data_IF_363266548654
#
_entry.id   IF_363266548654
#
_cell.length_a   1.000
_cell.length_b   1.000
_cell.length_c   1.000
_cell.angle_alpha   90.00
_cell.angle_beta   90.00
_cell.angle_gamma   90.00
#
_symmetry.space_group_name_H-M   'P 1'
#
loop_
_entity.id
_entity.type
_entity.pdbx_description
1 polymer ?
#
# COMPACT_ATOMS: atom_id res chain seq x y z
N UNK A 1 -10.22 14.59 -58.70
CA UNK A 1 -9.50 15.46 -58.48
C UNK A 1 -8.95 15.93 -56.67
N UNK A 2 -7.55 14.71 -56.76
CA UNK A 2 -5.78 15.86 -56.90
C UNK A 2 -5.95 16.96 -55.85
N UNK A 3 -4.73 16.78 -54.69
CA UNK A 3 -3.50 16.67 -54.77
C UNK A 3 -3.37 16.94 -53.36
N UNK A 4 -2.82 16.43 -52.55
CA UNK A 4 -1.13 16.06 -52.65
C UNK A 4 -0.59 15.32 -51.09
N UNK A 5 0.18 14.32 -51.05
CA UNK A 5 1.31 14.17 -50.42
C UNK A 5 1.96 15.12 -49.94
N UNK A 6 2.99 15.13 -48.48
CA UNK A 6 4.27 15.28 -48.45
C UNK A 6 4.58 14.90 -47.01
N UNK A 7 5.48 14.86 -46.21
CA UNK A 7 6.18 13.43 -46.44
C UNK A 7 6.77 12.63 -44.83
N UNK A 8 6.87 11.83 -45.26
CA UNK A 8 8.03 11.15 -44.10
C UNK A 8 8.71 11.81 -43.98
N UNK A 9 9.43 11.85 -42.77
CA UNK A 9 11.22 12.06 -42.46
C UNK A 9 11.35 11.64 -40.80
N UNK A 10 11.70 10.76 -40.42
CA UNK A 10 12.88 10.35 -39.53
C UNK A 10 12.88 11.69 -38.18
N UNK A 11 12.96 10.95 -37.14
CA UNK A 11 13.55 10.86 -36.33
C UNK A 11 13.50 9.82 -35.15
N UNK A 12 14.20 8.79 -35.70
CA UNK A 12 14.97 7.74 -34.40
C UNK A 12 15.96 9.01 -33.59
N UNK A 13 15.54 8.80 -32.83
CA UNK A 13 16.89 8.75 -31.44
C UNK A 13 16.93 7.65 -30.40
N UNK A 14 18.18 7.14 -30.57
CA UNK A 14 18.51 6.01 -29.54
C UNK A 14 19.23 6.43 -28.22
N UNK A 15 17.59 5.75 -27.45
CA UNK A 15 17.90 6.33 -25.89
C UNK A 15 19.30 4.92 -25.26
N UNK A 16 20.34 4.40 -25.82
CA UNK A 16 21.44 3.48 -25.36
C UNK A 16 21.57 4.39 -23.77
N UNK A 17 21.16 3.41 -22.34
CA UNK A 17 20.98 3.36 -21.31
C UNK A 17 22.78 2.49 -20.85
N UNK A 18 23.65 3.48 -20.82
CA UNK A 18 24.82 3.42 -20.03
C UNK A 18 24.79 3.05 -18.59
N UNK A 19 25.49 1.57 -18.44
CA UNK A 19 25.58 1.01 -17.14
C UNK A 19 26.57 2.23 -16.16
N UNK A 20 25.71 2.46 -15.08
CA UNK A 20 26.45 2.92 -13.91
C UNK A 20 27.96 1.89 -13.33
N UNK A 21 28.66 2.57 -13.55
CA UNK A 21 29.97 1.67 -13.03
C UNK A 21 30.34 2.25 -11.53
N UNK A 22 29.74 0.92 -10.73
CA UNK A 22 30.32 0.94 -8.90
C UNK A 22 31.90 1.64 -9.09
N UNK A 23 32.69 2.19 -9.01
CA UNK A 23 33.33 2.53 -8.23
C UNK A 23 34.02 2.41 -6.82
N UNK A 24 34.91 1.39 -6.82
CA UNK A 24 35.98 0.80 -5.51
C UNK A 24 36.49 1.86 -4.90
N UNK A 25 36.07 2.06 -3.72
CA UNK A 25 37.01 2.63 -2.77
C UNK A 25 37.37 2.25 -2.20
N UNK A 26 39.66 2.57 -2.52
CA UNK A 26 40.44 1.68 -1.87
C UNK A 26 40.72 2.33 -0.79
N UNK A 27 41.13 1.67 0.40
CA UNK A 27 41.12 1.64 1.97
C UNK A 27 42.56 2.31 2.03
N UNK A 28 42.72 3.20 2.58
CA UNK A 28 43.91 4.07 3.08
C UNK A 28 43.68 3.63 4.61
N UNK A 29 44.92 2.95 5.05
CA UNK A 29 45.59 2.28 6.34
C UNK A 29 46.42 3.52 6.57
N UNK A 30 45.67 4.39 7.65
CA UNK A 30 46.43 5.19 9.10
C UNK A 30 46.47 4.75 10.48
N UNK A 31 48.33 5.00 10.19
CA UNK A 31 49.08 4.48 11.08
C UNK A 31 48.20 5.23 12.52
N UNK A 32 48.25 4.17 13.97
CA UNK A 32 47.94 4.32 15.31
C UNK A 32 49.01 5.36 16.34
N UNK A 33 48.47 6.19 16.57
CA UNK A 33 49.74 6.89 17.51
C UNK A 33 49.08 6.70 19.10
N UNK A 34 50.12 5.63 19.71
CA UNK A 34 49.80 5.74 21.16
C UNK A 34 49.96 6.66 22.06
N UNK A 35 49.07 6.50 23.29
CA UNK A 35 49.81 7.61 24.14
C UNK A 35 49.23 6.82 25.41
N UNK A 36 50.03 6.61 26.82
CA UNK A 36 49.74 5.64 27.44
C UNK A 36 49.18 7.20 29.17
N UNK A 37 49.06 6.50 29.95
CA UNK A 37 48.78 7.22 31.48
C UNK A 37 47.09 7.11 31.84
N UNK A 38 47.10 5.88 32.73
CA UNK A 38 47.38 5.80 33.96
C UNK A 38 45.87 5.53 34.93
N UNK A 39 45.75 4.74 35.74
CA UNK A 39 45.15 4.03 36.99
C UNK A 39 44.22 5.28 37.59
N UNK A 40 42.95 5.12 38.06
CA UNK A 40 42.78 4.52 39.52
C UNK A 40 41.21 3.85 39.63
N UNK A 41 41.22 3.11 40.60
CA UNK A 41 40.10 1.94 41.17
C UNK A 41 38.81 2.81 42.29
N UNK A 42 37.93 2.41 42.12
CA UNK A 42 37.13 1.97 43.03
C UNK A 42 35.88 1.62 42.30
N UNK A 43 35.30 0.41 42.76
CA UNK A 43 33.99 -0.45 42.97
C UNK A 43 32.52 0.51 43.16
N UNK A 44 32.04 -0.26 42.54
CA UNK A 44 30.54 -1.01 43.10
C UNK A 44 29.46 -0.64 42.28
N UNK A 45 28.70 -1.88 42.46
CA UNK A 45 27.56 -2.13 41.45
C UNK A 45 26.69 -2.31 40.78
N UNK A 46 26.68 -3.90 40.16
CA UNK A 46 25.96 -4.38 39.30
C UNK A 46 24.60 -3.69 39.29
N UNK A 47 24.23 -2.92 37.98
CA UNK A 47 22.90 -3.04 37.39
C UNK A 47 22.82 -2.97 35.74
N UNK A 48 22.48 -4.37 35.44
CA UNK A 48 22.47 -4.46 34.02
C UNK A 48 21.51 -3.58 33.11
N UNK A 49 22.11 -2.68 32.86
CA UNK A 49 21.85 -1.71 32.32
C UNK A 49 22.13 -2.33 30.77
N UNK A 50 21.26 -2.88 30.29
CA UNK A 50 21.01 -2.97 28.58
C UNK A 50 21.01 -1.49 27.45
N UNK A 51 21.63 -1.08 28.11
CA UNK A 51 22.23 0.17 26.81
C UNK A 51 22.87 -0.49 25.79
N UNK A 52 22.78 -0.82 24.27
CA UNK A 52 23.43 -0.41 23.26
C UNK A 52 24.31 0.44 23.32
N UNK A 53 25.36 0.61 23.72
CA UNK A 53 26.70 1.73 23.46
C UNK A 53 26.79 2.16 21.97
N UNK A 54 26.05 3.04 21.47
CA UNK A 54 26.09 3.32 19.92
C UNK A 54 27.90 4.17 19.95
N UNK A 55 28.65 3.15 19.52
CA UNK A 55 29.41 3.89 18.94
C UNK A 55 29.19 4.71 17.82
N UNK A 56 30.17 5.89 18.44
CA UNK A 56 30.66 7.00 17.49
C UNK A 56 30.97 6.66 16.00
N UNK A 57 29.55 7.60 15.27
CA UNK A 57 29.64 7.07 13.31
C UNK A 57 30.28 8.15 13.48
N UNK A 58 31.63 7.57 12.54
CA UNK A 58 32.31 7.94 11.81
C UNK A 58 31.51 9.19 10.73
N UNK A 59 32.01 10.16 10.52
CA UNK A 59 31.39 10.74 9.46
C UNK A 59 30.84 10.40 8.13
N UNK A 60 29.60 10.05 8.70
CA UNK A 60 29.56 9.01 6.76
C UNK A 60 29.53 10.62 5.81
N UNK A 61 29.86 10.57 4.57
CA UNK A 61 28.81 11.85 3.62
C UNK A 61 28.03 11.58 3.25
N UNK A 62 27.30 12.90 3.73
CA UNK A 62 26.02 12.86 3.79
C UNK A 62 25.05 12.69 2.39
N UNK A 63 24.69 11.34 2.24
CA UNK A 63 23.82 11.06 1.27
C UNK A 63 22.51 11.51 1.86
N UNK A 64 21.82 12.18 0.70
CA UNK A 64 20.45 12.76 0.36
C UNK A 64 19.71 11.55 -0.35
N UNK A 65 19.65 10.33 -0.03
CA UNK A 65 19.37 9.91 -0.35
C UNK A 65 17.72 9.51 0.35
N UNK A 66 16.93 9.15 -0.18
CA UNK A 66 15.01 9.16 0.37
C UNK A 66 15.14 7.94 0.54
N UNK A 67 14.52 7.02 1.99
CA UNK A 67 14.20 5.92 1.91
C UNK A 67 12.95 5.94 2.39
N UNK A 68 11.82 4.68 1.26
CA UNK A 68 10.52 4.71 1.59
C UNK A 68 10.25 3.58 2.03
N UNK A 69 9.43 3.39 3.52
CA UNK A 69 9.17 2.76 4.52
C UNK A 69 8.59 1.43 4.05
N UNK A 70 7.97 1.62 2.99
CA UNK A 70 7.33 0.83 2.32
C UNK A 70 7.72 -0.42 1.53
N UNK A 71 9.50 0.19 1.27
CA UNK A 71 9.98 -0.61 0.50
C UNK A 71 11.10 -1.82 1.19
N UNK A 72 11.37 -1.27 2.41
CA UNK A 72 11.94 -1.76 3.39
C UNK A 72 11.34 -3.05 4.26
N UNK A 73 9.63 -2.69 4.40
CA UNK A 73 8.72 -3.19 5.10
C UNK A 73 8.66 -4.62 4.02
N UNK A 74 9.01 -4.61 2.70
CA UNK A 74 8.72 -5.29 1.65
C UNK A 74 9.81 -6.52 1.50
N UNK A 75 11.08 -5.67 2.12
CA UNK A 75 12.31 -6.73 2.55
C UNK A 75 12.41 -8.08 3.41
N UNK A 76 12.90 -9.22 2.70
CA UNK A 76 13.03 -10.26 3.73
C UNK A 76 14.37 -9.62 4.94
N UNK A 77 14.38 -10.74 6.24
CA UNK A 77 14.60 -10.12 7.11
C UNK A 77 16.17 -10.22 7.07
N UNK A 78 16.47 -11.40 6.25
CA UNK A 78 17.81 -11.45 5.53
C UNK A 78 18.43 -10.11 4.63
N UNK A 79 17.42 -9.64 4.00
CA UNK A 79 17.85 -8.67 3.17
C UNK A 79 17.93 -7.14 3.52
N UNK A 80 17.14 -6.79 5.10
CA UNK A 80 17.05 -6.09 5.71
C UNK A 80 18.35 -6.13 7.09
N UNK A 81 19.01 -7.34 7.11
CA UNK A 81 20.20 -7.54 8.08
C UNK A 81 21.59 -7.15 7.47
N UNK A 82 21.33 -7.21 5.96
CA UNK A 82 22.46 -6.88 4.47
C UNK A 82 22.36 -5.37 4.69
N UNK A 83 21.09 -4.95 4.38
CA UNK A 83 20.48 -3.37 4.52
C UNK A 83 21.17 -2.37 5.67
N UNK A 84 21.41 -2.78 6.54
CA UNK A 84 21.63 -2.53 7.82
C UNK A 84 23.00 -2.27 8.04
N UNK A 85 23.84 -3.47 7.58
CA UNK A 85 25.40 -3.43 7.65
C UNK A 85 25.91 -2.30 6.49
N UNK A 86 25.34 -1.54 5.53
CA UNK A 86 25.52 -0.46 4.93
C UNK A 86 25.56 0.73 5.95
N UNK A 87 24.43 0.80 6.89
CA UNK A 87 24.80 2.01 8.19
C UNK A 87 25.46 1.58 9.04
N UNK A 88 26.54 0.56 9.34
CA UNK A 88 27.41 0.58 10.18
C UNK A 88 26.66 -0.47 11.25
N UNK A 89 25.17 -1.01 11.43
CA UNK A 89 24.45 -1.61 12.33
C UNK A 89 25.03 -3.02 12.39
N UNK A 90 25.38 -3.72 13.45
CA UNK A 90 25.84 -5.04 13.69
C UNK A 90 25.10 -6.24 13.48
N UNK A 91 25.27 -6.86 12.34
CA UNK A 91 24.47 -7.85 12.20
C UNK A 91 23.93 -8.63 13.34
N UNK A 92 23.47 -8.77 14.28
CA UNK A 92 22.32 -9.57 15.67
C UNK A 92 21.53 -10.31 14.72
N UNK A 93 21.49 -11.53 14.76
CA UNK A 93 20.46 -12.42 14.58
C UNK A 93 19.09 -12.29 15.59
N UNK A 94 19.71 -12.11 16.93
CA UNK A 94 18.68 -11.76 17.70
C UNK A 94 17.57 -10.44 18.01
N UNK A 95 17.78 -9.73 16.95
CA UNK A 95 17.11 -8.10 16.96
C UNK A 95 15.70 -8.73 15.92
N UNK A 96 14.56 -8.39 16.36
CA UNK A 96 13.24 -8.58 15.93
C UNK A 96 13.24 -7.40 14.65
N UNK A 97 12.38 -7.58 13.50
CA UNK A 97 12.02 -7.26 12.47
C UNK A 97 12.32 -5.76 12.59
N UNK A 98 11.43 -5.46 13.89
CA UNK A 98 10.65 -4.00 13.74
C UNK A 98 11.81 -3.23 13.93
N UNK A 99 12.78 -3.60 15.50
CA UNK A 99 13.69 -3.26 16.01
C UNK A 99 15.04 -2.49 15.38
N UNK A 100 15.13 -3.46 13.95
CA UNK A 100 16.11 -3.84 12.76
C UNK A 100 15.78 -2.60 12.05
N UNK A 101 14.07 -2.27 11.80
CA UNK A 101 13.55 -1.37 10.45
C UNK A 101 13.86 0.66 11.67
N UNK A 102 13.66 0.25 13.01
CA UNK A 102 13.84 1.16 13.45
C UNK A 102 15.05 1.93 13.48
N UNK A 103 16.47 0.75 13.94
CA UNK A 103 17.38 1.24 13.80
C UNK A 103 18.12 2.14 12.80
N UNK A 104 17.56 1.02 11.15
CA UNK A 104 18.29 1.94 10.26
C UNK A 104 17.56 2.93 9.85
N UNK A 105 16.41 3.16 10.25
CA UNK A 105 15.87 4.78 9.89
C UNK A 105 16.26 5.58 10.76
N UNK A 106 16.58 5.20 11.97
CA UNK A 106 17.33 6.37 12.85
C UNK A 106 18.61 6.44 12.24
N UNK A 107 19.25 5.67 11.90
CA UNK A 107 20.77 5.62 11.48
C UNK A 107 20.94 6.59 10.39
N UNK A 108 19.81 6.20 9.08
CA UNK A 108 19.31 7.17 8.05
C UNK A 108 19.16 8.62 8.18
N UNK A 109 18.27 8.90 9.13
CA UNK A 109 18.34 10.28 9.51
C UNK A 109 18.96 10.90 10.39
N UNK A 110 20.25 10.40 11.19
CA UNK A 110 21.27 10.46 11.60
C UNK A 110 22.28 11.16 10.53
N UNK A 111 21.97 10.41 9.56
CA UNK A 111 23.38 10.85 8.06
C UNK A 111 22.58 11.81 7.44
N UNK A 112 21.35 12.41 7.97
CA UNK A 112 20.46 13.26 7.11
C UNK A 112 20.31 13.73 6.18
N UNK A 113 19.69 12.01 6.04
CA UNK A 113 18.90 11.39 4.97
C UNK A 113 17.20 11.74 5.26
N UNK A 114 16.15 11.47 4.31
CA UNK A 114 15.00 11.82 4.40
C UNK A 114 14.26 10.04 4.10
N UNK A 115 13.49 10.23 5.11
CA UNK A 115 11.74 9.17 4.64
C UNK A 115 10.89 9.63 4.89
N UNK A 116 10.55 8.33 3.74
CA UNK A 116 9.20 8.72 3.18
C UNK A 116 8.66 7.77 2.93
N UNK A 117 7.43 8.00 3.69
CA UNK A 117 6.11 6.64 3.20
C UNK A 117 4.79 7.18 2.56
N UNK A 118 4.01 5.87 1.94
CA UNK A 118 2.62 6.27 1.52
C UNK A 118 1.69 5.18 2.36
N UNK A 119 0.57 5.06 2.49
CA UNK A 119 -0.16 4.80 2.32
C UNK A 119 -1.82 5.37 2.73
N UNK A 120 -3.16 4.21 2.50
CA UNK A 120 -4.49 4.20 2.69
C UNK A 120 -4.64 5.13 3.90
N UNK A 121 -5.11 6.06 4.07
CA UNK A 121 -5.37 6.77 5.10
C UNK A 121 -6.91 6.05 6.18
N UNK A 122 -6.86 5.79 7.27
CA UNK A 122 -7.62 5.42 7.69
C UNK A 122 -8.07 6.64 8.71
N UNK A 123 -9.20 7.45 9.18
CA UNK A 123 -9.83 8.72 10.05
C UNK A 123 -10.67 7.91 11.03
N UNK A 124 -9.92 7.40 12.40
CA UNK A 124 -10.42 6.91 13.28
C UNK A 124 -11.57 8.59 13.90
N UNK A 125 -12.55 7.62 14.83
CA UNK A 125 -14.04 8.32 15.41
C UNK A 125 -12.74 10.09 16.28
N UNK A 126 -12.05 9.93 16.69
CA UNK A 126 -11.02 10.83 17.52
C UNK A 126 -11.05 11.71 16.64
N UNK A 127 -10.62 11.82 15.65
CA UNK A 127 -9.96 12.64 14.23
C UNK A 127 -9.17 12.34 14.32
N UNK A 128 -8.25 11.83 14.60
CA UNK A 128 -6.65 11.32 14.03
C UNK A 128 -6.94 10.23 13.06
N UNK A 129 -5.69 9.76 12.63
CA UNK A 129 -5.80 8.64 11.40
C UNK A 129 -4.24 8.02 11.39
N UNK A 130 -4.76 6.92 10.45
CA UNK A 130 -3.37 6.21 10.53
C UNK A 130 -3.39 5.92 8.92
N UNK A 131 -2.21 5.38 8.50
CA UNK A 131 -1.49 5.62 6.75
C UNK A 131 -1.52 3.95 6.86
N UNK A 132 -2.75 3.16 6.46
CA UNK A 132 -2.81 1.72 6.51
C UNK A 132 -1.69 1.21 5.03
N UNK A 133 -0.90 0.09 5.11
CA UNK A 133 -0.44 -0.68 4.18
C UNK A 133 -1.30 -1.35 3.61
N UNK A 134 -1.21 -1.71 2.58
CA UNK A 134 -1.52 -2.57 1.31
C UNK A 134 -0.97 -4.30 1.53
N UNK A 135 -0.11 -3.98 2.41
CA UNK A 135 0.81 -5.45 2.90
C UNK A 135 -0.07 -5.86 3.66
N UNK A 136 -0.48 -5.38 4.50
CA UNK A 136 -0.99 -5.82 5.55
C UNK A 136 -2.62 -5.90 5.34
N UNK A 137 -3.39 -6.16 4.08
CA UNK A 137 -4.46 -5.83 4.24
C UNK A 137 -5.30 -4.50 4.61
N UNK A 138 -4.82 -3.47 4.41
CA UNK A 138 -5.10 -2.13 5.30
C UNK A 138 -5.91 -2.34 7.03
N UNK A 139 -5.05 -3.47 7.75
CA UNK A 139 -5.63 -3.86 8.87
C UNK A 139 -4.50 -3.16 9.78
N UNK A 140 -4.91 -2.82 10.85
CA UNK A 140 -4.12 -2.72 11.56
C UNK A 140 -2.43 -3.12 11.97
N UNK A 141 -1.64 -2.52 11.86
CA UNK A 141 -0.20 -3.26 11.96
C UNK A 141 0.67 -2.07 12.74
N UNK A 142 1.97 -2.57 12.96
CA UNK A 142 2.99 -2.24 13.97
C UNK A 142 3.50 -1.02 12.61
N UNK A 143 3.80 -0.96 11.91
CA UNK A 143 4.02 -0.19 10.34
C UNK A 143 3.19 1.01 10.07
N UNK A 144 2.43 1.11 10.77
CA UNK A 144 1.01 2.21 10.52
C UNK A 144 1.62 3.04 10.93
N UNK A 145 1.50 4.76 9.84
CA UNK A 145 2.04 6.07 9.80
C UNK A 145 0.97 6.77 10.74
N UNK A 146 0.86 8.02 12.13
CA UNK A 146 0.31 8.54 12.38
C UNK A 146 -0.24 9.66 11.52
N UNK A 147 -1.13 9.77 11.40
CA UNK A 147 -1.60 11.90 11.16
C UNK A 147 -2.36 12.21 11.98
N UNK A 148 -1.77 13.77 12.01
CA UNK A 148 -2.57 14.57 13.39
C UNK A 148 -3.71 15.04 12.64
N UNK A 149 -4.86 15.19 13.56
CA UNK A 149 -6.45 15.60 13.36
C UNK A 149 -5.98 17.49 12.72
N UNK A 150 -5.20 18.06 12.82
CA UNK A 150 -4.69 19.12 12.40
C UNK A 150 -4.66 19.03 10.83
N UNK A 151 -3.83 18.31 10.59
CA UNK A 151 -3.13 17.66 9.10
C UNK A 151 -4.74 17.48 8.21
N UNK A 152 -5.38 16.16 8.76
CA UNK A 152 -6.89 16.20 8.04
C UNK A 152 -7.60 16.80 8.08
N UNK A 153 -7.55 17.82 8.72
CA UNK A 153 -8.64 18.97 8.77
C UNK A 153 -8.02 20.33 7.71
N UNK A 154 -7.01 20.27 7.85
CA UNK A 154 -6.15 21.56 6.81
C UNK A 154 -5.99 21.04 5.34
N UNK A 155 -5.96 19.98 5.02
CA UNK A 155 -6.25 19.29 3.77
C UNK A 155 -7.15 18.41 3.25
N UNK A 156 -8.47 18.69 4.25
CA UNK A 156 -9.16 17.75 3.76
C UNK A 156 -9.68 16.26 3.87
N UNK A 157 -8.56 15.58 4.39
CA UNK A 157 -8.58 14.50 4.16
C UNK A 157 -9.63 13.65 4.62
N UNK A 158 -9.55 12.44 4.09
CA UNK A 158 -11.09 11.18 4.33
C UNK A 158 -10.55 9.69 4.20
N UNK A 159 -10.87 9.04 4.59
CA UNK A 159 -10.67 7.78 5.00
C UNK A 159 -10.51 7.14 3.00
N UNK A 160 -9.70 6.28 2.73
CA UNK A 160 -9.18 5.98 1.36
C UNK A 160 -8.56 6.90 0.85
N UNK A 161 -8.26 7.70 1.41
CA UNK A 161 -7.04 8.87 0.53
C UNK A 161 -6.08 8.13 0.57
N UNK A 162 -5.18 8.10 -0.34
CA UNK A 162 -3.67 7.60 -0.63
C UNK A 162 -3.19 8.63 -0.20
N UNK A 163 -2.05 8.62 0.47
CA UNK A 163 -1.51 9.74 1.27
C UNK A 163 0.14 9.77 1.41
N UNK A 164 1.56 9.97 0.79
CA UNK A 164 2.48 10.20 0.86
C UNK A 164 2.82 11.60 0.94
N UNK A 165 4.19 11.21 1.82
CA UNK A 165 4.58 12.14 2.50
C UNK A 165 5.83 12.10 3.56
N UNK A 166 6.52 12.98 3.90
CA UNK A 166 8.14 13.23 5.18
C UNK A 166 7.52 12.21 6.32
N UNK A 167 7.92 11.12 6.82
CA UNK A 167 7.82 10.87 8.14
C UNK A 167 8.82 11.36 9.15
N UNK A 168 8.49 11.45 10.48
CA UNK A 168 9.30 10.59 11.48
C UNK A 168 9.36 9.79 12.24
N UNK A 169 10.24 9.91 12.94
CA UNK A 169 10.46 8.44 14.07
C UNK A 169 9.44 9.25 15.42
N UNK A 170 9.25 8.20 16.23
CA UNK A 170 8.92 8.39 17.64
C UNK A 170 9.76 8.88 18.04
N UNK A 171 9.36 9.85 19.22
CA UNK A 171 10.51 11.05 19.95
C UNK A 171 10.69 9.89 21.33
N UNK A 172 12.28 10.08 21.27
CA UNK A 172 12.70 9.40 22.61
C UNK A 172 12.00 9.89 23.64
N UNK A 173 11.89 9.16 24.74
CA UNK A 173 10.89 9.25 25.84
C UNK A 173 9.74 9.90 25.50
N UNK A 174 9.23 9.52 24.44
CA UNK A 174 7.68 10.01 24.89
C UNK A 174 6.54 8.22 24.26
N UNK A 175 5.67 8.50 24.97
CA UNK A 175 4.61 7.66 24.45
C UNK A 175 4.36 6.76 23.23
N UNK A 176 4.60 8.01 22.35
CA UNK A 176 4.04 7.56 20.71
C UNK A 176 5.07 6.18 20.41
N UNK A 177 4.42 5.72 19.68
CA UNK A 177 4.83 4.08 19.01
C UNK A 177 4.88 3.88 18.28
N UNK A 178 4.20 5.27 17.11
CA UNK A 178 4.20 4.89 15.60
C UNK A 178 5.08 6.09 15.29
N UNK A 179 5.34 6.03 13.73
CA UNK A 179 6.20 6.87 13.09
C UNK A 179 4.98 8.26 12.90
N UNK A 180 5.40 9.23 12.52
CA UNK A 180 4.11 10.20 12.42
C UNK A 180 4.32 11.27 11.00
N UNK A 181 3.68 11.10 10.62
CA UNK A 181 3.56 12.16 9.06
C UNK A 181 3.91 14.14 9.75
N UNK A 182 5.11 13.99 9.09
CA UNK A 182 5.83 15.42 9.47
C UNK A 182 5.08 16.83 8.29
N UNK A 183 5.05 15.84 7.18
CA UNK A 183 5.07 16.81 5.61
C UNK A 183 4.04 15.86 4.61
N UNK A 184 2.73 16.56 4.41
CA UNK A 184 2.16 15.31 3.50
C UNK A 184 2.10 16.16 2.19
N UNK A 185 3.19 15.45 1.23
CA UNK A 185 3.69 15.69 -0.31
C UNK A 185 2.76 15.48 -1.16
N UNK A 186 2.12 14.66 -1.56
CA UNK A 186 1.02 13.16 -2.19
C UNK A 186 -0.25 13.43 -1.92
N UNK A 187 -1.21 13.38 -2.36
CA UNK A 187 -2.61 13.13 -1.95
C UNK A 187 -2.97 12.52 -3.38
N UNK A 188 -3.74 11.37 -3.09
CA UNK A 188 -4.07 10.25 -4.30
C UNK A 188 -3.08 10.74 -5.76
N UNK A 189 -1.70 10.44 -5.73
CA UNK A 189 -1.01 11.01 -6.94
C UNK A 189 -0.83 12.33 -7.45
N UNK A 190 -1.84 13.22 -6.72
CA UNK A 190 -1.84 14.95 -6.78
C UNK A 190 -1.11 15.52 -6.07
N UNK A 191 -0.90 16.70 -6.38
CA UNK A 191 -0.75 17.64 -5.11
C UNK A 191 -1.58 18.04 -4.05
N UNK A 192 -1.27 18.14 -2.94
CA UNK A 192 -2.36 18.81 -1.74
C UNK A 192 -3.64 19.37 -2.07
N UNK A 193 -3.12 20.45 -2.80
CA UNK A 193 -3.87 21.86 -3.20
C UNK A 193 -4.92 21.23 -3.97
N UNK A 194 -4.62 20.54 -5.14
CA UNK A 194 -5.31 19.76 -5.98
C UNK A 194 -7.16 19.25 -5.03
N UNK A 195 -6.93 19.12 -3.67
CA UNK A 195 -8.41 18.45 -2.98
C UNK A 195 -9.48 19.58 -3.27
N UNK A 196 -9.62 20.28 -3.01
CA UNK A 196 -10.11 21.51 -2.28
C UNK A 196 -11.27 21.71 -3.76
N UNK A 197 -10.97 20.82 -4.96
CA UNK A 197 -12.08 20.96 -6.20
C UNK A 197 -12.53 19.69 -6.58
N UNK A 198 -12.18 18.87 -5.48
CA UNK A 198 -13.01 17.31 -5.98
C UNK A 198 -14.15 17.33 -5.58
N UNK A 199 -14.65 16.96 -6.54
CA UNK A 199 -16.05 15.97 -6.12
C UNK A 199 -16.42 15.16 -5.12
N UNK A 200 -17.89 15.16 -4.11
CA UNK A 200 -18.06 14.22 -3.55
C UNK A 200 -18.45 13.15 -3.81
N UNK A 201 -18.37 11.63 -4.02
CA UNK A 201 -18.78 10.58 -4.49
C UNK A 201 -20.21 10.69 -4.64
N UNK A 202 -21.11 10.88 -2.91
CA UNK A 202 -22.13 10.37 -2.98
C UNK A 202 -22.78 11.68 -3.33
N UNK A 203 -22.15 12.87 -4.05
CA UNK A 203 -23.13 14.17 -4.95
C UNK A 203 -23.18 13.51 -6.11
N UNK A 204 -22.43 12.58 -6.77
CA UNK A 204 -22.30 12.71 -7.90
C UNK A 204 -22.99 11.69 -8.74
N UNK A 205 -23.75 12.48 -9.84
CA UNK A 205 -25.16 11.41 -10.70
C UNK A 205 -24.60 10.29 -10.96
N UNK A 206 -25.51 9.46 -10.63
CA UNK A 206 -25.51 8.12 -11.74
C UNK A 206 -25.69 8.30 -12.63
N UNK A 207 -25.59 7.61 -13.40
CA UNK A 207 -25.77 7.09 -14.77
C UNK A 207 -25.66 5.62 -15.21
N UNK A 208 -26.49 5.20 -16.42
CA UNK A 208 -26.64 4.03 -16.81
C UNK A 208 -25.21 3.76 -17.40
N UNK A 209 -24.73 2.31 -17.25
CA UNK A 209 -23.04 1.96 -17.97
C UNK A 209 -23.56 1.72 -19.40
N UNK A 210 -23.21 2.96 -20.30
CA UNK A 210 -23.04 3.80 -21.34
C UNK A 210 -22.08 3.30 -22.30
N UNK A 211 -20.74 2.87 -21.21
CA UNK A 211 -19.26 2.64 -22.17
C UNK A 211 -19.07 1.12 -21.96
N UNK A 212 -19.04 0.22 -22.83
CA UNK A 212 -18.76 -1.41 -22.47
C UNK A 212 -17.52 -1.40 -22.42
N UNK A 213 -17.04 -2.46 -21.62
CA UNK A 213 -15.94 -3.02 -20.99
C UNK A 213 -15.60 -4.59 -22.11
N UNK A 214 -14.73 -4.08 -22.68
CA UNK A 214 -14.48 -5.31 -23.81
C UNK A 214 -13.61 -6.39 -22.67
N UNK A 215 -13.95 -7.88 -22.91
CA UNK A 215 -13.60 -8.90 -22.08
C UNK A 215 -12.51 -9.84 -23.07
N UNK A 216 -12.65 -9.34 -24.22
CA UNK A 216 -11.94 -10.61 -25.37
C UNK A 216 -10.79 -9.39 -25.70
N UNK A 217 -9.84 -10.88 -25.05
CA UNK A 217 -8.07 -10.75 -25.38
C UNK A 217 -7.61 -11.57 -25.71
N UNK A 218 -8.63 -12.61 -25.93
CA UNK A 218 -7.51 -13.95 -26.99
C UNK A 218 -8.66 -14.78 -27.25
N UNK A 219 -7.94 -15.07 -28.85
CA UNK A 219 -8.85 -16.47 -29.29
C UNK A 219 -9.43 -17.56 -28.98
N UNK A 220 -8.47 -18.05 -27.66
CA UNK A 220 -8.71 -19.24 -26.75
C UNK A 220 -9.42 -19.38 -25.66
N UNK A 221 -9.95 -18.09 -25.22
CA UNK A 221 -10.71 -17.83 -23.61
C UNK A 221 -11.93 -17.65 -24.31
N UNK A 222 -12.69 -18.83 -24.44
CA UNK A 222 -14.10 -18.81 -24.42
C UNK A 222 -15.18 -18.23 -23.41
N UNK A 223 -15.09 -17.75 -22.51
CA UNK A 223 -15.67 -17.46 -21.51
C UNK A 223 -15.85 -16.05 -21.35
N UNK A 224 -14.44 -15.48 -21.50
CA UNK A 224 -14.77 -14.34 -21.58
C UNK A 224 -15.68 -13.83 -22.64
N UNK A 225 -15.36 -14.32 -24.38
CA UNK A 225 -16.08 -14.15 -25.40
C UNK A 225 -17.56 -14.26 -24.98
N UNK A 226 -17.85 -15.11 -24.50
CA UNK A 226 -19.08 -15.55 -24.14
C UNK A 226 -20.47 -14.32 -23.43
N UNK A 227 -19.77 -14.17 -22.30
CA UNK A 227 -19.34 -12.72 -21.31
C UNK A 227 -19.53 -12.07 -21.83
N UNK A 228 -18.40 -11.83 -22.47
CA UNK A 228 -19.17 -10.09 -23.37
C UNK A 228 -19.66 -10.36 -25.14
N UNK A 229 -20.50 -11.28 -25.32
CA UNK A 229 -21.71 -11.60 -26.02
C UNK A 229 -23.05 -11.52 -25.33
N UNK A 230 -22.74 -12.12 -24.31
CA UNK A 230 -24.32 -12.67 -23.74
C UNK A 230 -24.49 -11.86 -22.81
N UNK A 231 -23.71 -10.85 -21.98
CA UNK A 231 -23.94 -10.07 -20.84
C UNK A 231 -22.92 -9.79 -20.52
N UNK A 232 -22.51 -8.19 -22.07
CA UNK A 232 -21.75 -7.54 -21.47
C UNK A 232 -21.80 -6.69 -20.51
N UNK A 233 -20.23 -6.44 -19.81
CA UNK A 233 -20.21 -5.57 -18.54
C UNK A 233 -20.10 -4.06 -19.55
N UNK A 234 -20.14 -3.02 -18.33
CA UNK A 234 -20.08 -1.76 -18.49
C UNK A 234 -19.82 -1.00 -17.67
N UNK A 235 -18.77 0.27 -17.51
CA UNK A 235 -18.70 1.03 -16.46
C UNK A 235 -19.48 1.65 -16.03
N UNK A 236 -19.75 1.41 -14.58
CA UNK A 236 -20.90 1.92 -13.65
C UNK A 236 -21.71 0.23 -13.32
N UNK A 237 -21.81 -0.05 -13.98
CA UNK A 237 -22.33 -1.77 -13.68
C UNK A 237 -21.91 -2.50 -12.59
N UNK A 238 -22.79 -2.79 -12.02
CA UNK A 238 -23.13 -3.57 -10.83
C UNK A 238 -23.36 -5.28 -11.55
N UNK A 239 -22.67 -6.06 -11.62
CA UNK A 239 -22.69 -7.71 -11.75
C UNK A 239 -22.84 -8.61 -11.11
N UNK A 240 -23.87 -9.47 -10.81
CA UNK A 240 -23.51 -10.90 -10.10
C UNK A 240 -23.55 -12.02 -10.81
N UNK A 241 -22.16 -12.90 -10.23
CA UNK A 241 -22.11 -14.25 -10.89
C UNK A 241 -22.95 -15.14 -9.42
N UNK A 242 -23.55 -16.12 -10.58
CA UNK A 242 -24.43 -17.23 -9.32
C UNK A 242 -23.87 -18.43 -10.07
N UNK A 243 -23.27 -19.18 -8.84
CA UNK A 243 -22.57 -20.41 -9.33
C UNK A 243 -22.42 -21.44 -8.16
N UNK A 244 -23.25 -22.63 -8.72
CA UNK A 244 -22.60 -23.76 -7.19
C UNK A 244 -21.36 -24.02 -7.19
N UNK A 245 -21.35 -24.56 -5.90
CA UNK A 245 -19.81 -25.22 -5.35
C UNK A 245 -19.24 -26.08 -6.50
N UNK A 246 -17.78 -25.73 -6.76
CA UNK A 246 -16.63 -26.31 -7.72
C UNK A 246 -17.83 -25.96 -9.43
N UNK A 247 -17.91 -24.76 -9.44
CA UNK A 247 -18.42 -24.50 -11.31
C UNK A 247 -17.68 -23.46 -11.71
N UNK A 248 -16.33 -23.57 -11.26
CA UNK A 248 -15.25 -22.80 -11.72
C UNK A 248 -15.67 -20.96 -11.86
N UNK A 249 -16.59 -20.63 -10.37
CA UNK A 249 -16.34 -19.23 -10.36
C UNK A 249 -15.15 -18.53 -10.10
N UNK A 250 -14.48 -19.34 -9.11
CA UNK A 250 -13.21 -17.98 -9.05
C UNK A 250 -12.02 -18.01 -10.01
N UNK A 251 -11.89 -19.07 -11.31
CA UNK A 251 -11.36 -19.22 -12.24
C UNK A 251 -12.10 -18.04 -13.33
N UNK A 252 -13.43 -18.48 -13.62
CA UNK A 252 -13.83 -17.10 -14.30
C UNK A 252 -13.74 -15.47 -13.97
N UNK A 253 -13.57 -15.48 -12.14
CA UNK A 253 -13.01 -14.01 -11.86
C UNK A 253 -11.92 -13.92 -12.27
N UNK A 254 -11.10 -14.95 -12.38
CA UNK A 254 -9.55 -14.40 -13.07
C UNK A 254 -9.15 -14.03 -14.30
N UNK A 255 -10.20 -14.65 -15.24
CA UNK A 255 -10.45 -14.28 -16.38
C UNK A 255 -10.82 -13.29 -17.11
N UNK A 256 -12.02 -12.74 -15.92
CA UNK A 256 -12.45 -11.79 -16.12
C UNK A 256 -11.37 -10.42 -15.90
N UNK A 257 -10.48 -10.70 -14.48
CA UNK A 257 -9.50 -9.47 -14.16
C UNK A 257 -8.31 -9.18 -15.24
N UNK A 258 -8.20 -10.92 -15.52
CA UNK A 258 -7.05 -10.35 -16.51
C UNK A 258 -7.28 -10.18 -17.66
N UNK A 259 -8.55 -10.02 -18.32
CA UNK A 259 -9.02 -9.57 -19.42
C UNK A 259 -8.93 -7.92 -19.17
N UNK A 260 -9.96 -7.69 -18.22
CA UNK A 260 -9.49 -6.07 -17.56
C UNK A 260 -8.24 -5.27 -17.70
N UNK A 261 -7.06 -5.83 -17.05
CA UNK A 261 -5.92 -5.46 -16.74
C UNK A 261 -5.25 -5.46 -18.10
N UNK A 262 -5.18 -6.23 -19.33
CA UNK A 262 -4.91 -6.13 -20.39
C UNK A 262 -5.78 -5.04 -21.12
N UNK A 263 -6.46 -5.38 -21.09
CA UNK A 263 -7.34 -4.27 -22.73
C UNK A 263 -7.74 -3.09 -21.79
N UNK A 264 -7.55 -2.85 -20.60
CA UNK A 264 -7.48 -1.24 -19.93
C UNK A 264 -6.04 -1.57 -18.83
N UNK A 265 -5.34 -0.96 -19.32
CA UNK A 265 -4.36 -0.70 -17.76
C UNK A 265 -4.46 0.32 -17.42
N UNK A 266 -5.34 1.74 -17.26
CA UNK A 266 -5.74 2.69 -16.53
C UNK A 266 -6.69 2.48 -15.65
N UNK A 267 -7.08 1.44 -15.70
CA UNK A 267 -8.66 1.03 -15.37
C UNK A 267 -7.90 0.40 -13.51
N UNK A 268 -8.15 0.78 -11.81
CA UNK A 268 -7.54 0.20 -11.09
C UNK A 268 -8.29 -0.72 -10.96
N UNK A 269 -7.96 -2.28 -10.70
CA UNK A 269 -9.00 -3.31 -10.52
C UNK A 269 -8.49 -3.56 -8.96
N UNK A 270 -9.47 -3.96 -8.55
CA UNK A 270 -9.38 -4.65 -7.05
C UNK A 270 -9.99 -5.83 -6.79
N UNK A 271 -9.38 -6.81 -6.06
CA UNK A 271 -9.61 -7.91 -6.07
C UNK A 271 -9.99 -8.27 -4.82
N UNK A 272 -11.21 -8.22 -3.84
CA UNK A 272 -11.27 -8.30 -2.52
C UNK A 272 -12.10 -9.83 -2.16
N UNK A 273 -11.14 -10.19 -1.38
CA UNK A 273 -11.81 -11.60 -1.23
C UNK A 273 -11.42 -11.88 0.87
N UNK A 274 -12.94 -11.93 0.31
CA UNK A 274 -13.77 -12.36 2.13
C UNK A 274 -14.32 -13.70 2.93
N UNK A 275 -13.26 -13.96 3.61
CA UNK A 275 -13.13 -15.31 4.16
C UNK A 275 -12.80 -16.66 3.16
N UNK A 276 -12.07 -16.12 2.49
CA UNK A 276 -11.40 -17.21 1.55
C UNK A 276 -10.14 -17.53 1.87
N UNK A 277 -9.81 -18.94 1.76
CA UNK A 277 -8.67 -19.43 2.10
C UNK A 277 -7.14 -18.96 1.15
N UNK A 278 -6.65 -18.97 2.46
CA UNK A 278 -5.01 -18.78 2.15
C UNK A 278 -4.24 -19.06 0.59
N UNK A 279 -4.48 -20.25 0.44
CA UNK A 279 -4.07 -20.89 -1.18
C UNK A 279 -5.26 -19.95 -2.14
N UNK A 280 -6.15 -19.92 -1.62
CA UNK A 280 -7.00 -19.38 -2.63
C UNK A 280 -6.28 -17.73 -3.00
N UNK A 281 -6.48 -17.08 -1.89
CA UNK A 281 -5.48 -16.24 -1.91
C UNK A 281 -4.42 -15.38 -2.94
N UNK A 282 -3.21 -16.51 -2.80
CA UNK A 282 -1.98 -16.69 -2.88
C UNK A 282 -1.93 -17.49 -4.86
N UNK A 283 -3.15 -18.35 -5.04
CA UNK A 283 -3.46 -18.58 -6.90
C UNK A 283 -3.88 -17.04 -6.91
N UNK A 284 -4.61 -16.35 -6.38
CA UNK A 284 -5.21 -15.15 -7.13
C UNK A 284 -4.17 -14.17 -7.46
N UNK A 285 -3.45 -13.93 -6.41
CA UNK A 285 -2.21 -13.24 -6.44
C UNK A 285 -0.96 -13.56 -7.70
N UNK A 286 -0.95 -14.72 -7.82
CA UNK A 286 -0.03 -15.19 -8.91
C UNK A 286 -0.38 -14.66 -10.32
N UNK A 287 -1.93 -15.64 -10.27
CA UNK A 287 -2.89 -15.13 -11.41
C UNK A 287 -2.85 -13.96 -12.20
N UNK A 288 -3.42 -13.06 -11.34
CA UNK A 288 -3.46 -11.47 -11.67
C UNK A 288 -2.46 -10.40 -10.94
N UNK A 289 -1.24 -10.30 -11.36
CA UNK A 289 -0.38 -9.73 -10.81
C UNK A 289 -1.04 -8.11 -10.94
N UNK A 290 -1.44 -7.61 -11.98
CA UNK A 290 -1.44 -6.59 -11.96
C UNK A 290 -2.73 -5.52 -11.71
N UNK A 291 -3.77 -7.03 -11.18
CA UNK A 291 -4.94 -6.21 -10.11
C UNK A 291 -4.19 -5.78 -8.37
N UNK A 292 -4.38 -5.32 -7.52
CA UNK A 292 -4.52 -5.23 -6.09
C UNK A 292 -5.48 -6.18 -5.47
N UNK A 293 -4.74 -6.84 -4.74
CA UNK A 293 -5.48 -8.04 -4.30
C UNK A 293 -5.49 -8.35 -2.90
N UNK A 294 -6.69 -7.22 -2.38
CA UNK A 294 -6.83 -7.58 -0.72
C UNK A 294 -7.18 -9.05 -0.44
N UNK A 295 -7.29 -9.36 1.16
CA UNK A 295 -8.09 -10.50 1.20
C UNK A 295 -7.68 -10.10 3.02
N UNK A 296 -9.15 -11.08 3.12
CA UNK A 296 -9.24 -11.12 4.71
C UNK A 296 -10.03 -13.06 4.69
N UNK A 297 -8.96 -13.27 5.88
CA UNK A 297 -8.82 -14.79 5.14
C UNK A 297 -9.43 -15.37 6.43
N UNK A 298 -10.02 -17.04 6.38
CA UNK A 298 -11.28 -17.61 6.97
C UNK A 298 -11.09 -17.69 8.50
N UNK A 299 -9.47 -17.42 9.02
CA UNK A 299 -8.96 -17.41 10.45
C UNK A 299 -8.93 -15.95 10.90
N UNK A 300 -9.72 -15.18 10.14
CA UNK A 300 -9.68 -13.43 10.84
C UNK A 300 -10.94 -13.38 11.34
N UNK A 301 -11.53 -12.30 12.27
CA UNK A 301 -12.41 -11.78 13.18
C UNK A 301 -13.54 -11.56 11.86
N UNK A 302 -14.58 -11.73 11.73
CA UNK A 302 -15.96 -10.87 11.23
C UNK A 302 -15.43 -9.02 10.98
N UNK A 303 -15.17 -8.75 12.32
CA UNK A 303 -14.71 -7.23 12.45
C UNK A 303 -14.11 -6.88 11.25
N UNK A 304 -12.92 -7.61 11.28
CA UNK A 304 -11.88 -7.42 10.04
C UNK A 304 -12.35 -7.62 8.39
N UNK A 305 -13.34 -8.73 8.28
CA UNK A 305 -13.71 -8.87 7.29
C UNK A 305 -14.58 -7.25 6.65
N UNK A 306 -15.61 -6.77 7.69
CA UNK A 306 -16.36 -5.81 7.57
C UNK A 306 -14.69 -4.47 7.37
N UNK A 307 -14.31 -4.22 7.84
CA UNK A 307 -13.20 -3.23 8.19
C UNK A 307 -12.59 -3.14 6.66
N UNK A 308 -11.71 -4.70 6.37
CA UNK A 308 -11.18 -4.52 5.39
C UNK A 308 -12.13 -4.25 4.32
N UNK A 309 -13.24 -4.27 3.80
CA UNK A 309 -14.20 -4.15 2.84
C UNK A 309 -14.79 -2.70 2.71
N UNK A 310 -14.84 -2.49 3.85
CA UNK A 310 -15.08 -0.51 3.99
C UNK A 310 -13.84 0.21 3.68
N UNK A 311 -12.88 -0.20 3.92
CA UNK A 311 -11.60 0.08 3.29
C UNK A 311 -10.62 0.27 2.05
N UNK A 312 -11.39 -0.93 1.11
CA UNK A 312 -11.47 -1.09 0.16
C UNK A 312 -12.39 -0.32 -0.79
N UNK A 313 -13.54 -0.25 -0.19
CA UNK A 313 -14.72 0.82 -0.91
C UNK A 313 -14.31 1.88 -0.93
N UNK A 314 -14.11 3.09 0.61
CA UNK A 314 -13.81 4.45 0.48
C UNK A 314 -12.69 4.35 -0.56
N UNK A 315 -11.37 3.92 -0.75
CA UNK A 315 -10.21 3.81 -1.15
C UNK A 315 -11.13 3.95 -2.80
N UNK A 316 -11.63 2.93 -3.45
CA UNK A 316 -12.08 3.05 -4.58
C UNK A 316 -12.71 4.56 -4.87
N UNK A 317 -13.80 4.76 -4.08
CA UNK A 317 -14.72 6.44 -3.90
C UNK A 317 -13.46 7.28 -4.27
N UNK A 318 -12.59 7.12 -3.58
CA UNK A 318 -11.40 8.45 -3.47
C UNK A 318 -10.82 8.55 -4.99
N UNK A 319 -10.47 7.02 -5.67
CA UNK A 319 -10.46 7.03 -6.83
C UNK A 319 -11.32 7.35 -7.97
N UNK A 320 -12.35 7.31 -7.78
CA UNK A 320 -13.34 7.62 -9.17
C UNK A 320 -14.01 9.65 -8.35
N UNK A 321 -13.80 10.08 -7.35
CA UNK A 321 -13.49 11.16 -7.29
C UNK A 321 -12.36 12.24 -8.06
N UNK A 322 -11.12 11.41 -8.06
CA UNK A 322 -10.16 11.35 -8.81
C UNK A 322 -10.45 11.43 -10.25
N UNK A 323 -10.93 11.17 -10.95
CA UNK A 323 -11.46 10.58 -12.20
C UNK A 323 -10.80 9.24 -12.59
N UNK A 324 -10.63 8.62 -11.77
CA UNK A 324 -9.83 7.18 -12.38
C UNK A 324 -11.04 6.27 -12.29
N UNK A 325 -10.86 5.04 -13.30
CA UNK A 325 -11.96 4.37 -13.76
C UNK A 325 -11.38 3.24 -12.57
N UNK A 326 -12.75 2.38 -11.99
CA UNK A 326 -12.39 1.36 -10.86
C UNK A 326 -13.33 0.35 -10.95
N UNK A 327 -12.71 -0.72 -10.82
CA UNK A 327 -13.61 -2.18 -10.86
C UNK A 327 -12.84 -2.90 -9.87
N UNK A 328 -14.07 -3.59 -8.84
CA UNK A 328 -14.21 -4.28 -7.73
C UNK A 328 -14.40 -5.62 -7.86
N UNK A 329 -13.68 -6.44 -7.78
CA UNK A 329 -14.07 -8.19 -7.84
C UNK A 329 -14.30 -8.52 -6.71
N UNK A 330 -15.45 -8.83 -6.17
CA UNK A 330 -15.82 -9.33 -4.81
C UNK A 330 -16.17 -11.15 -4.62
N UNK A 331 -15.17 -11.91 -3.86
CA UNK A 331 -15.70 -12.67 -3.61
C UNK A 331 -15.44 -13.52 -2.05
N UNK A 332 -16.71 -13.46 -1.42
CA UNK A 332 -17.61 -13.33 -2.45
C UNK A 332 -18.88 -12.45 -1.17
N UNK A 333 -19.55 -11.88 -2.32
CA UNK A 333 -20.59 -11.37 -1.33
C UNK A 333 -21.35 -12.06 -0.09
N UNK A 334 -22.08 -13.36 -0.22
CA UNK A 334 -22.61 -14.36 0.66
C UNK A 334 -21.75 -14.35 2.02
N UNK A 335 -20.57 -14.09 1.81
CA UNK A 335 -19.50 -14.20 3.18
C UNK A 335 -19.57 -12.85 3.63
N UNK A 336 -19.46 -12.31 3.14
CA UNK A 336 -19.46 -10.39 3.48
C UNK A 336 -20.92 -9.94 4.19
N UNK A 337 -21.53 -10.64 3.39
CA UNK A 337 -22.81 -10.36 4.27
C UNK A 337 -23.29 -11.07 5.37
N UNK A 338 -22.49 -12.29 5.53
CA UNK A 338 -23.02 -13.27 6.86
C UNK A 338 -21.58 -12.16 8.01
N UNK A 339 -20.55 -11.63 7.26
CA UNK A 339 -19.99 -11.03 8.63
C UNK A 339 -20.59 -9.78 9.33
N UNK A 340 -21.23 -9.01 8.56
CA UNK A 340 -22.43 -7.90 8.47
C UNK A 340 -23.28 -8.36 9.71
N UNK A 341 -23.52 -9.38 9.58
CA UNK A 341 -24.65 -9.86 10.04
C UNK A 341 -24.19 -10.10 11.97
N UNK A 342 -23.19 -10.33 11.33
CA UNK A 342 -22.41 -10.73 12.96
C UNK A 342 -22.06 -9.98 13.87
N UNK A 343 -21.43 -8.50 13.06
CA UNK A 343 -20.94 -7.54 13.61
C UNK A 343 -21.90 -6.34 13.96
N UNK A 344 -23.27 -6.61 13.28
CA UNK A 344 -23.94 -5.16 13.32
C UNK A 344 -24.80 -5.96 14.49
N UNK A 345 -25.19 -5.46 15.70
CA UNK A 345 -25.99 -5.44 16.84
C UNK A 345 -27.36 -6.02 16.03
N UNK A 346 -28.66 -6.50 16.41
CA UNK A 346 -29.96 -7.05 16.42
C UNK A 346 -30.49 -5.98 16.87
N UNK A 347 -30.72 -4.86 15.60
CA UNK A 347 -31.87 -3.80 16.10
C UNK A 347 -33.32 -4.60 15.27
N UNK A 348 -34.17 -4.75 16.85
CA UNK A 348 -35.53 -4.56 17.05
C UNK A 348 -36.35 -4.77 15.59
N UNK A 349 -36.12 -3.71 14.51
CA UNK A 349 -36.64 -3.26 13.52
C UNK A 349 -35.16 -4.13 12.09
N UNK A 350 -35.76 -5.19 11.59
CA UNK A 350 -35.10 -5.19 10.39
C UNK A 350 -34.99 -4.74 9.08
N UNK A 351 -34.90 -3.46 9.17
CA UNK A 351 -34.72 -2.66 8.16
C UNK A 351 -33.01 -3.56 7.22
N UNK A 352 -33.62 -4.37 6.05
CA UNK A 352 -32.15 -4.86 5.23
C UNK A 352 -31.84 -3.89 4.19
N UNK A 353 -32.93 -3.19 4.25
CA UNK A 353 -32.48 -2.13 2.90
C UNK A 353 -31.69 -1.27 3.08
N UNK A 354 -31.57 -0.81 4.50
CA UNK A 354 -30.73 0.74 4.58
C UNK A 354 -29.01 -0.16 5.03
N UNK A 355 -28.79 -1.10 5.46
CA UNK A 355 -27.45 -1.56 5.35
C UNK A 355 -26.99 -2.45 4.29
N UNK A 356 -27.51 -2.63 2.85
CA UNK A 356 -27.11 -3.11 1.63
C UNK A 356 -26.80 -1.92 0.82
N UNK A 357 -27.54 -0.38 1.06
CA UNK A 357 -27.69 0.24 0.59
C UNK A 357 -25.98 0.95 0.33
N UNK A 358 -25.15 0.59 1.40
CA UNK A 358 -23.93 1.32 1.62
C UNK A 358 -22.57 0.49 1.09
N UNK A 359 -23.45 -1.18 0.26
CA UNK A 359 -22.19 -1.88 -0.33
C UNK A 359 -22.88 -2.20 -1.74
N UNK A 360 -24.04 -1.33 -1.78
CA UNK A 360 -24.61 -1.41 -3.62
C UNK A 360 -24.59 -0.05 -3.78
#
# INVERSE_FOLDING_TARGET
MALANKSKENLETELVSEPVKVRSVRKKVVKKATLSGTEDISNGNNEEDNSIEYDKFETIERHQDIIYINKLSALTFEELLEFAGGYGIKKDTNVRRQELMHLILRAHLTSGGKIEADGTLEVLQDGFGFLRSKNTNYLSGHDDIYIAPTQIRLFGLRTGDMVGGEVRPPKDNSPEKFFGLLRIERVNGDKPESLYKRPIFDKLTPIFPNERINLEFAPNKISTRIINLVSPIGKGQRGLIVAPPKAGKTMMLQEIANAICRNYPDIKLFILLIDERPEEVTDMKRNVPAAEVIASTFDETPDKHCQVSEMVLEKAKRLVENKHDVVIILDSITRLSRAYNLVVPASGDIDWGSRFKRLA
#
